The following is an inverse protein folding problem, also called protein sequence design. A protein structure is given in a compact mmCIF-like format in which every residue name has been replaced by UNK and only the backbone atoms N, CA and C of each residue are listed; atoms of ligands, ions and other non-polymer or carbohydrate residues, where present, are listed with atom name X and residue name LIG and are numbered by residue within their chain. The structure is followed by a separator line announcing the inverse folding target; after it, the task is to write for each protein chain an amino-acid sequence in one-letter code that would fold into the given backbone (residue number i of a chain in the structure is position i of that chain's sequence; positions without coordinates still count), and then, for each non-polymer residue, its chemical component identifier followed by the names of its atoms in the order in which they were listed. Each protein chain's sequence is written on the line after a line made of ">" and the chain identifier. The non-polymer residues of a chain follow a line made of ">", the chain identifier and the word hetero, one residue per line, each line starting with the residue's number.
data_IF_369121245799
#
_entry.id   IF_369121245799
#
_cell.length_a   1.000
_cell.length_b   1.000
_cell.length_c   1.000
_cell.angle_alpha   90.00
_cell.angle_beta   90.00
_cell.angle_gamma   90.00
#
_symmetry.space_group_name_H-M   'P 1'
#
loop_
_entity.id
_entity.type
_entity.pdbx_description
1 polymer ?
#
# COMPACT_ATOMS: atom_id res chain seq x y z
N UNK A 1 24.72 -14.78 3.69
CA UNK A 1 24.44 -13.78 2.35
C UNK A 1 24.93 -12.59 2.77
N UNK A 2 25.52 -11.78 1.64
CA UNK A 2 26.45 -10.22 2.29
C UNK A 2 25.20 -9.24 1.99
N UNK A 3 25.68 -8.91 2.91
CA UNK A 3 24.64 -7.29 2.91
C UNK A 3 24.82 -6.44 2.51
N UNK A 4 23.30 -6.36 0.85
CA UNK A 4 23.54 -5.27 -0.07
C UNK A 4 23.73 -3.91 0.28
N UNK A 5 23.47 -3.51 1.42
CA UNK A 5 24.46 -2.48 2.02
C UNK A 5 25.67 -2.13 2.61
N UNK A 6 26.27 -3.46 2.74
CA UNK A 6 27.76 -3.60 3.03
C UNK A 6 29.09 -3.67 2.32
N UNK A 7 28.42 -1.92 1.13
CA UNK A 7 29.42 -1.45 0.23
C UNK A 7 30.72 -0.86 1.34
N UNK A 8 31.68 -1.41 1.51
CA UNK A 8 32.72 -0.38 2.02
C UNK A 8 33.35 0.30 1.04
N UNK A 9 32.15 1.01 0.97
CA UNK A 9 32.38 2.55 0.53
C UNK A 9 33.27 3.57 1.49
N UNK A 10 34.63 3.67 1.02
CA UNK A 10 35.45 4.51 1.63
C UNK A 10 35.02 6.38 1.32
N UNK A 11 33.89 6.25 1.09
CA UNK A 11 33.30 7.36 1.16
C UNK A 11 31.97 7.36 2.24
N UNK A 12 31.82 8.11 2.79
CA UNK A 12 31.11 8.49 3.99
C UNK A 12 29.75 8.60 4.00
N UNK A 13 28.86 8.80 2.84
CA UNK A 13 27.53 8.26 2.31
C UNK A 13 27.37 7.75 1.32
N UNK A 14 26.64 7.26 1.05
CA UNK A 14 25.86 6.97 -0.65
C UNK A 14 24.54 6.97 -0.39
N UNK A 15 24.24 7.62 -1.33
CA UNK A 15 22.92 8.14 -1.95
C UNK A 15 22.42 6.47 -2.76
N UNK A 16 20.96 6.27 -2.27
CA UNK A 16 20.69 4.94 -2.81
C UNK A 16 19.34 5.04 -3.38
N UNK A 17 18.92 4.79 -4.72
CA UNK A 17 17.47 4.78 -5.33
C UNK A 17 16.67 4.24 -4.38
N UNK A 18 15.82 4.44 -3.88
CA UNK A 18 14.34 4.00 -3.32
C UNK A 18 13.38 4.43 -4.15
N UNK A 19 12.54 3.50 -3.98
CA UNK A 19 11.05 3.48 -4.83
C UNK A 19 9.88 2.96 -3.39
N UNK A 20 9.37 4.03 -2.66
CA UNK A 20 8.32 3.73 -1.47
C UNK A 20 7.15 3.15 -1.98
N UNK A 21 6.65 3.32 -3.19
CA UNK A 21 5.33 3.36 -4.04
C UNK A 21 5.71 2.56 -4.82
N UNK A 22 5.05 1.33 -5.00
CA UNK A 22 5.02 0.67 -6.20
C UNK A 22 4.20 -0.35 -6.48
N UNK A 23 3.16 -0.38 -7.23
CA UNK A 23 2.05 -1.65 -7.49
C UNK A 23 2.57 -2.67 -8.20
N UNK A 24 1.86 -3.74 -7.88
CA UNK A 24 2.51 -5.07 -8.60
C UNK A 24 1.74 -5.79 -9.43
N UNK A 25 1.48 -6.45 -10.44
CA UNK A 25 1.04 -7.15 -11.15
C UNK A 25 -0.47 -8.33 -9.92
N UNK A 26 -1.86 -7.74 -10.65
CA UNK A 26 -2.46 -8.60 -9.68
C UNK A 26 -3.55 -7.54 -8.41
N UNK A 27 -2.61 -6.26 -8.58
CA UNK A 27 -3.01 -5.70 -7.48
C UNK A 27 -4.57 -4.84 -7.17
N UNK A 28 -5.76 -5.18 -5.95
CA UNK A 28 -6.81 -4.73 -6.32
C UNK A 28 -7.39 -3.30 -6.89
N UNK A 29 -6.33 -2.34 -7.06
CA UNK A 29 -6.86 -1.29 -8.09
C UNK A 29 -5.23 -0.51 -8.82
N UNK A 30 -5.51 0.02 -9.81
CA UNK A 30 -4.25 0.59 -10.26
C UNK A 30 -3.44 -0.82 -10.89
N UNK A 31 -3.90 -1.56 -11.48
CA UNK A 31 -3.03 -2.56 -11.95
C UNK A 31 -3.21 -1.93 -13.66
N UNK A 32 -2.05 -1.22 -13.80
CA UNK A 32 -0.95 -1.39 -15.34
C UNK A 32 -0.04 -2.20 -15.70
N UNK A 33 -0.32 -3.64 -15.41
CA UNK A 33 0.55 -4.83 -15.89
C UNK A 33 -0.22 -5.34 -16.67
N UNK A 34 0.77 -5.37 -18.22
CA UNK A 34 -0.22 -6.40 -18.98
C UNK A 34 0.64 -6.90 -20.03
N UNK A 35 0.27 -8.30 -20.75
CA UNK A 35 0.94 -9.11 -21.91
C UNK A 35 0.73 -10.60 -21.55
N UNK A 36 1.64 -11.29 -21.53
CA UNK A 36 1.62 -12.83 -21.30
C UNK A 36 2.23 -13.52 -19.59
N UNK A 37 3.01 -12.76 -19.51
CA UNK A 37 3.96 -12.51 -17.86
C UNK A 37 4.08 -11.30 -17.22
N UNK A 38 2.79 -10.56 -16.89
CA UNK A 38 2.98 -9.61 -16.30
C UNK A 38 3.91 -9.70 -14.67
N UNK A 39 3.79 -10.62 -14.18
CA UNK A 39 4.73 -11.28 -13.09
C UNK A 39 6.41 -10.82 -13.67
N UNK A 40 6.70 -11.47 -14.23
CA UNK A 40 7.68 -12.10 -14.84
C UNK A 40 8.66 -10.13 -15.49
N UNK A 41 7.63 -9.51 -15.98
CA UNK A 41 8.18 -8.47 -16.37
C UNK A 41 8.35 -7.50 -15.56
N UNK A 42 7.47 -7.44 -14.13
CA UNK A 42 7.68 -7.03 -13.21
C UNK A 42 9.03 -6.67 -12.44
N UNK A 43 9.50 -8.03 -12.54
CA UNK A 43 10.56 -8.42 -11.46
C UNK A 43 11.91 -8.14 -12.44
N UNK A 44 11.36 -8.31 -13.77
CA UNK A 44 12.72 -7.91 -14.95
C UNK A 44 13.04 -6.05 -14.48
N UNK A 45 12.23 -5.88 -14.53
CA UNK A 45 11.71 -4.13 -14.43
C UNK A 45 12.31 -3.36 -13.30
N UNK A 46 12.21 -4.17 -12.25
CA UNK A 46 13.29 -4.25 -11.12
C UNK A 46 14.74 -4.00 -10.94
N UNK A 47 14.75 -5.97 -11.20
CA UNK A 47 16.46 -5.87 -11.58
C UNK A 47 17.08 -4.90 -12.89
N UNK A 48 16.66 -4.70 -13.91
CA UNK A 48 17.46 -3.74 -15.01
C UNK A 48 17.16 -2.64 -14.47
N UNK A 49 16.74 -2.34 -13.54
CA UNK A 49 16.56 -0.86 -13.55
C UNK A 49 17.74 0.24 -13.36
N UNK A 50 18.10 1.11 -13.83
CA UNK A 50 19.39 2.02 -13.88
C UNK A 50 18.79 3.61 -13.36
N UNK A 51 19.44 4.01 -12.65
CA UNK A 51 20.39 3.72 -11.59
C UNK A 51 19.45 2.09 -10.23
N UNK A 52 20.06 1.08 -9.66
CA UNK A 52 19.36 0.37 -9.17
C UNK A 52 18.84 0.60 -8.20
N UNK A 53 17.47 -0.23 -7.99
CA UNK A 53 16.65 0.45 -6.98
C UNK A 53 17.12 -0.74 -5.54
N UNK A 54 17.28 0.28 -4.50
CA UNK A 54 18.11 -0.66 -3.18
C UNK A 54 16.70 -1.00 -2.00
N UNK A 55 15.55 0.26 -2.23
CA UNK A 55 14.86 -0.29 -1.32
C UNK A 55 13.50 -0.06 -1.99
N UNK A 56 12.52 -1.14 -1.77
CA UNK A 56 11.48 -1.16 -2.50
C UNK A 56 10.26 -0.86 -1.32
N UNK A 57 9.24 0.00 -1.38
CA UNK A 57 7.88 -0.21 -1.09
C UNK A 57 7.13 -0.72 -1.87
N UNK A 58 6.17 -2.77 -1.25
CA UNK A 58 5.33 -2.50 -2.55
C UNK A 58 4.06 -2.28 -1.76
N UNK A 59 3.26 -1.93 -2.81
CA UNK A 59 2.33 -0.99 -2.25
C UNK A 59 0.69 -2.30 -2.55
N UNK A 60 -0.19 -2.09 -2.12
CA UNK A 60 -1.30 -2.99 -2.07
C UNK A 60 -2.34 -2.20 -1.46
N UNK A 61 -3.73 -2.28 -2.02
CA UNK A 61 -4.96 -1.45 -1.36
C UNK A 61 -5.31 -2.30 0.21
N UNK A 62 -6.07 -2.03 0.92
CA UNK A 62 -6.13 -2.38 1.97
C UNK A 62 -5.72 -3.68 2.41
N UNK A 63 -4.46 -4.68 1.89
CA UNK A 63 -3.98 -5.38 2.29
C UNK A 63 -1.93 -5.56 2.33
N UNK A 64 -1.97 -6.53 2.18
CA UNK A 64 0.01 -6.48 1.88
C UNK A 64 0.23 -8.48 1.61
N UNK A 65 -0.86 -8.95 0.58
CA UNK A 65 -0.73 -10.14 0.07
C UNK A 65 0.30 -10.07 -1.15
N UNK A 66 0.55 -8.84 -1.68
CA UNK A 66 1.55 -8.80 -2.77
C UNK A 66 2.62 -8.55 -2.45
N UNK A 67 2.86 -7.74 -1.30
CA UNK A 67 4.06 -8.08 -0.31
C UNK A 67 4.74 -8.97 -0.25
N UNK A 68 3.63 -9.83 0.55
CA UNK A 68 4.24 -11.61 0.64
C UNK A 68 5.27 -12.45 -0.63
N UNK A 69 4.04 -11.98 -1.77
CA UNK A 69 4.84 -12.62 -3.03
C UNK A 69 5.94 -12.40 -3.25
N UNK A 70 5.98 -10.59 -2.96
CA UNK A 70 7.95 -10.26 -3.41
C UNK A 70 8.73 -10.66 -2.66
N UNK A 71 8.31 -10.76 -1.98
CA UNK A 71 9.21 -11.18 -0.68
C UNK A 71 9.25 -13.02 -0.90
N UNK A 72 8.70 -13.66 -1.31
CA UNK A 72 8.70 -15.18 -1.91
C UNK A 72 9.64 -15.15 -3.05
N UNK A 73 9.13 -14.37 -3.90
CA UNK A 73 10.50 -14.32 -4.85
C UNK A 73 11.78 -13.87 -4.53
N UNK A 74 11.96 -12.71 -3.73
CA UNK A 74 13.36 -12.52 -3.52
C UNK A 74 13.75 -13.74 -2.48
N UNK A 75 13.29 -14.78 -1.99
CA UNK A 75 13.93 -15.88 -1.53
C UNK A 75 13.78 -17.12 -2.60
N UNK A 76 13.51 -17.03 -3.47
CA UNK A 76 13.30 -17.65 -4.60
C UNK A 76 14.94 -17.18 -5.27
N UNK A 77 15.44 -16.26 -4.78
CA UNK A 77 16.36 -15.78 -5.21
C UNK A 77 16.82 -14.64 -6.97
N UNK A 78 15.21 -14.10 -6.29
CA UNK A 78 14.92 -12.67 -7.73
C UNK A 78 15.04 -11.54 -6.42
N UNK A 79 15.12 -10.20 -7.38
CA UNK A 79 15.70 -8.73 -6.84
C UNK A 79 16.80 -9.17 -6.02
N UNK A 80 17.71 -9.74 -6.21
CA UNK A 80 18.80 -9.70 -5.32
C UNK A 80 19.58 -7.90 -5.37
N UNK A 81 19.35 -7.07 -6.20
CA UNK A 81 19.83 -6.11 -5.88
C UNK A 81 19.22 -5.13 -4.89
N UNK A 82 17.79 -5.55 -4.53
CA UNK A 82 17.21 -4.58 -3.71
C UNK A 82 17.81 -5.28 -2.10
N UNK A 83 17.96 -4.43 -1.42
CA UNK A 83 18.50 -4.34 0.02
C UNK A 83 17.53 -4.68 1.05
N UNK A 84 16.27 -3.58 0.72
CA UNK A 84 14.96 -3.66 1.86
C UNK A 84 14.00 -3.85 1.26
N UNK A 85 13.03 -4.70 1.23
CA UNK A 85 11.41 -4.60 0.66
C UNK A 85 10.64 -4.51 1.95
N UNK A 86 9.84 -3.82 1.75
CA UNK A 86 8.87 -2.98 2.97
C UNK A 86 7.35 -3.32 2.73
N UNK A 87 6.23 -3.46 3.28
CA UNK A 87 4.81 -3.31 2.50
C UNK A 87 4.67 -1.92 2.91
N UNK A 88 3.92 -1.63 1.74
CA UNK A 88 3.01 -0.22 2.17
C UNK A 88 1.69 -0.53 1.65
N UNK A 89 1.02 -0.40 2.85
CA UNK A 89 -0.72 0.03 2.46
C UNK A 89 -1.46 1.33 2.36
N UNK A 90 -1.99 1.16 1.26
CA UNK A 90 -2.45 2.17 0.77
C UNK A 90 -3.98 1.81 1.05
N UNK A 91 -4.70 3.16 2.01
CA UNK A 91 -6.05 3.19 2.49
C UNK A 91 -6.70 4.51 2.01
N UNK A 92 -8.11 3.92 1.36
CA UNK A 92 -8.55 5.40 1.08
C UNK A 92 -9.42 5.67 2.64
N UNK A 93 -9.58 7.07 2.96
CA UNK A 93 -9.92 7.69 4.18
C UNK A 93 -11.56 7.86 3.70
N UNK A 94 -12.27 7.76 4.35
CA UNK A 94 -14.25 8.24 4.32
C UNK A 94 -14.40 10.25 4.78
N UNK A 95 -12.75 10.41 4.11
CA UNK A 95 -13.10 11.94 4.51
C UNK A 95 -12.97 12.44 2.52
N UNK A 96 -13.22 13.27 2.83
CA UNK A 96 -13.00 13.81 1.26
C UNK A 96 -12.54 15.71 1.48
N UNK A 97 -12.05 16.08 0.50
CA UNK A 97 -11.58 17.40 0.23
C UNK A 97 -12.30 18.48 0.16
N UNK A 98 -12.58 19.54 0.58
CA UNK A 98 -13.54 20.43 -0.13
C UNK A 98 -13.91 20.42 -1.90
N UNK A 99 -13.44 19.58 -2.47
CA UNK A 99 -13.94 19.27 -3.95
C UNK A 99 -14.33 17.81 -3.92
N UNK A 100 -14.62 17.38 -2.83
CA UNK A 100 -15.16 15.94 -2.61
C UNK A 100 -13.96 14.70 -3.52
N UNK A 101 -12.54 14.99 -3.45
CA UNK A 101 -11.78 13.92 -3.65
C UNK A 101 -11.21 13.07 -2.70
N UNK A 102 -11.58 11.84 -2.64
CA UNK A 102 -10.56 11.37 -1.88
C UNK A 102 -9.40 11.50 -1.09
N UNK A 103 -9.24 11.01 0.25
CA UNK A 103 -7.82 11.00 0.63
C UNK A 103 -7.12 9.54 0.65
N UNK A 104 -6.26 9.23 -0.46
CA UNK A 104 -5.39 7.93 0.09
C UNK A 104 -4.06 8.59 1.25
N UNK A 105 -3.85 7.77 2.11
CA UNK A 105 -2.61 7.72 2.61
C UNK A 105 -2.29 6.49 2.83
N UNK A 106 -0.82 5.86 3.29
CA UNK A 106 0.07 5.38 3.27
C UNK A 106 0.62 4.95 4.21
N UNK A 107 1.00 3.49 4.67
CA UNK A 107 1.07 2.94 5.86
C UNK A 107 2.38 2.04 5.84
N UNK A 108 3.49 2.89 5.33
CA UNK A 108 4.79 2.21 5.52
C UNK A 108 5.20 1.46 6.54
N UNK A 109 4.98 0.20 6.55
CA UNK A 109 5.62 -0.92 7.63
C UNK A 109 6.69 -1.37 8.01
N UNK A 110 7.98 -1.24 9.02
CA UNK A 110 8.77 -1.89 8.86
C UNK A 110 9.28 -3.95 9.06
N UNK A 111 9.79 -3.88 8.54
CA UNK A 111 9.75 -5.57 7.66
C UNK A 111 10.54 -6.25 8.72
N UNK A 112 10.91 -5.44 10.11
CA UNK A 112 12.03 -6.13 10.61
C UNK A 112 11.81 -7.10 11.90
N UNK A 113 10.20 -7.40 11.89
CA UNK A 113 10.24 -8.19 13.48
C UNK A 113 10.11 -9.41 12.02
N UNK A 114 9.87 -10.54 12.40
CA UNK A 114 9.55 -11.87 12.10
C UNK A 114 8.07 -11.94 12.17
N UNK A 115 7.36 -11.26 12.76
CA UNK A 115 5.99 -11.53 12.90
C UNK A 115 5.30 -10.21 12.36
N UNK A 116 5.70 -9.65 11.44
CA UNK A 116 5.49 -8.12 10.87
C UNK A 116 4.19 -8.31 10.15
N UNK A 117 4.46 -9.84 9.56
CA UNK A 117 3.16 -9.88 8.37
C UNK A 117 1.54 -10.58 8.85
N UNK A 118 1.70 -10.68 10.23
CA UNK A 118 0.43 -11.29 10.83
C UNK A 118 0.41 -10.07 11.55
N UNK A 119 1.00 -8.89 12.13
CA UNK A 119 0.90 -8.03 13.21
C UNK A 119 -0.21 -6.97 12.23
N UNK A 120 0.22 -7.17 10.52
CA UNK A 120 -0.06 -5.42 9.82
C UNK A 120 -1.65 -6.41 9.75
N UNK A 121 -1.60 -7.81 9.24
CA UNK A 121 -3.07 -8.53 8.86
C UNK A 121 -3.86 -7.89 10.10
N UNK A 122 -3.80 -8.17 11.34
CA UNK A 122 -4.11 -8.15 12.25
C UNK A 122 -5.27 -6.51 12.89
N UNK A 123 -4.01 -6.11 12.54
CA UNK A 123 -4.34 -3.93 12.30
C UNK A 123 -5.42 -4.02 11.57
N UNK A 124 -5.19 -4.52 10.18
CA UNK A 124 -6.15 -4.10 9.34
C UNK A 124 -7.58 -4.64 9.52
N UNK A 125 -7.69 -5.43 10.32
CA UNK A 125 -8.98 -6.36 10.73
C UNK A 125 -9.90 -5.51 11.56
N UNK A 126 -9.12 -4.32 12.19
CA UNK A 126 -9.44 -3.65 13.24
C UNK A 126 -10.89 -2.51 12.37
N UNK A 127 -10.48 -1.98 11.11
CA UNK A 127 -11.27 -1.44 10.31
C UNK A 127 -12.30 -2.07 9.17
N UNK A 128 -13.60 -1.34 9.79
CA UNK A 128 -14.87 -1.86 9.31
C UNK A 128 -15.62 -1.03 8.29
N UNK A 129 -15.93 -1.40 7.19
CA UNK A 129 -16.92 -0.45 6.24
C UNK A 129 -18.15 -1.18 6.33
N UNK A 130 -19.35 0.05 6.87
CA UNK A 130 -21.12 -0.53 7.19
C UNK A 130 -21.42 -0.47 5.28
N UNK A 131 -22.19 -1.19 4.94
CA UNK A 131 -22.77 -0.98 3.60
C UNK A 131 -24.17 -2.02 3.62
N UNK A 132 -25.23 -1.11 3.16
CA UNK A 132 -26.91 -2.00 3.18
C UNK A 132 -26.83 -2.89 4.23
N UNK A 133 -26.67 -2.57 5.48
CA UNK A 133 -27.18 -3.53 7.00
C UNK A 133 -25.85 -3.80 7.18
N UNK A 134 -24.43 -4.47 6.04
CA UNK A 134 -23.73 -5.33 6.65
C UNK A 134 -22.20 -4.30 7.17
N UNK A 135 -21.74 -5.35 7.59
CA UNK A 135 -20.11 -4.40 8.12
C UNK A 135 -19.33 -5.55 7.19
N UNK A 136 -18.15 -4.85 6.51
CA UNK A 136 -16.85 -5.75 5.60
C UNK A 136 -15.74 -4.87 6.44
N UNK A 137 -14.98 -5.58 6.64
CA UNK A 137 -13.79 -5.60 7.17
C UNK A 137 -12.38 -5.64 6.41
N UNK A 138 -11.29 -4.55 6.42
CA UNK A 138 -10.36 -4.84 5.74
C UNK A 138 -9.43 -5.92 5.52
N UNK A 139 -10.24 -6.63 4.49
CA UNK A 139 -9.52 -7.99 3.96
C UNK A 139 -10.22 -8.37 2.84
N UNK A 140 -9.03 -8.99 1.99
CA UNK A 140 -9.53 -9.72 0.66
C UNK A 140 -11.04 -10.33 0.63
N UNK A 141 -11.51 -11.46 1.58
CA UNK A 141 -12.31 -11.77 1.36
C UNK A 141 -13.88 -10.89 1.55
N UNK A 142 -13.80 -9.97 2.27
CA UNK A 142 -14.65 -8.84 2.53
C UNK A 142 -14.70 -7.77 1.53
N UNK A 143 -13.51 -7.29 0.84
CA UNK A 143 -13.85 -6.66 -0.38
C UNK A 143 -14.48 -7.69 -1.44
N UNK A 144 -14.06 -8.57 -1.84
CA UNK A 144 -15.14 -9.74 -2.86
C UNK A 144 -16.61 -9.23 -2.39
N UNK A 145 -16.84 -9.77 -1.10
CA UNK A 145 -18.27 -9.60 -0.59
C UNK A 145 -18.81 -8.00 -0.73
N UNK A 146 -18.16 -7.29 -0.55
CA UNK A 146 -18.50 -5.98 -0.87
C UNK A 146 -18.55 -5.30 -2.18
N UNK A 147 -17.64 -5.69 -2.86
CA UNK A 147 -17.86 -5.75 -4.40
C UNK A 147 -18.83 -6.28 -4.89
N UNK A 148 -19.39 -7.42 -4.51
CA UNK A 148 -20.54 -8.06 -5.23
C UNK A 148 -21.94 -7.72 -4.89
N UNK A 149 -21.63 -7.21 -3.05
CA UNK A 149 -22.69 -6.31 -2.39
C UNK A 149 -23.30 -5.40 -3.37
N UNK A 150 -22.13 -4.73 -3.91
CA UNK A 150 -22.22 -2.93 -4.07
C UNK A 150 -22.51 -3.62 -5.76
N UNK A 151 -22.19 -4.63 -6.73
CA UNK A 151 -22.49 -4.83 -7.91
C UNK A 151 -22.86 -6.48 -8.36
N UNK A 152 -24.32 -6.66 -7.87
CA UNK A 152 -24.71 -7.76 -8.27
C UNK A 152 -24.39 -8.64 -9.89
N UNK A 153 -24.22 -9.43 -9.41
CA UNK A 153 -23.56 -10.41 -10.80
C UNK A 153 -22.03 -10.61 -11.21
N UNK A 154 -21.31 -9.60 -10.30
CA UNK A 154 -19.60 -10.11 -10.83
C UNK A 154 -19.12 -11.42 -10.45
N UNK A 155 -18.75 -12.36 -11.22
CA UNK A 155 -18.42 -13.40 -10.93
C UNK A 155 -17.03 -14.14 -10.87
N UNK A 156 -16.35 -13.39 -11.13
CA UNK A 156 -14.77 -12.96 -11.40
C UNK A 156 -14.77 -12.53 -9.84
N UNK A 157 -13.72 -13.21 -9.05
CA UNK A 157 -13.21 -12.54 -7.75
C UNK A 157 -11.71 -11.64 -7.69
N UNK A 158 -11.18 -11.33 -8.58
CA UNK A 158 -10.33 -10.27 -9.11
C UNK A 158 -11.16 -8.42 -9.31
N UNK A 159 -12.06 -9.04 -10.20
CA UNK A 159 -13.47 -7.77 -10.66
C UNK A 159 -14.00 -7.35 -9.16
N UNK A 160 -14.49 -8.51 -8.63
CA UNK A 160 -15.26 -8.27 -7.14
C UNK A 160 -14.59 -7.97 -6.19
N UNK A 161 -13.14 -7.94 -6.06
CA UNK A 161 -12.17 -7.34 -5.38
C UNK A 161 -12.16 -5.94 -5.60
N UNK A 162 -11.93 -5.47 -6.57
CA UNK A 162 -11.51 -4.50 -7.36
C UNK A 162 -12.34 -3.19 -6.82
N UNK A 163 -13.76 -4.31 -7.69
CA UNK A 163 -15.21 -2.86 -7.31
C UNK A 163 -15.28 -2.81 -5.42
N UNK A 164 -15.11 -3.79 -4.89
CA UNK A 164 -14.99 -3.77 -2.86
C UNK A 164 -14.15 -2.45 -2.70
N UNK A 165 -12.60 -3.17 -3.08
CA UNK A 165 -11.48 -1.86 -2.48
C UNK A 165 -12.23 -0.30 -3.07
N UNK A 166 -12.80 -0.09 -4.45
CA UNK A 166 -13.33 0.89 -4.64
C UNK A 166 -14.20 1.75 -3.82
N UNK A 167 -15.16 0.78 -3.28
CA UNK A 167 -16.24 1.59 -2.44
C UNK A 167 -15.79 1.08 -0.40
N UNK A 168 -14.90 0.38 -0.50
CA UNK A 168 -14.25 0.23 0.79
C UNK A 168 -13.15 1.80 1.17
N UNK A 169 -14.40 2.50 2.23
CA UNK A 169 -13.34 3.34 2.84
C UNK A 169 -13.25 2.98 4.77
N UNK A 170 -11.74 3.57 4.80
CA UNK A 170 -11.54 3.65 6.52
C UNK A 170 -11.91 5.10 6.90
N UNK A 171 -12.77 4.72 8.08
CA UNK A 171 -12.98 6.15 9.08
C UNK A 171 -11.97 5.98 9.48
N UNK A 172 -11.60 7.85 9.76
CA UNK A 172 -10.54 8.40 9.97
C UNK A 172 -10.24 8.16 11.44
N UNK A 173 -11.33 8.47 12.41
CA UNK A 173 -11.39 8.55 13.62
C UNK A 173 -11.14 6.88 14.40
N UNK A 174 -11.62 5.56 13.42
CA UNK A 174 -10.64 4.30 13.82
C UNK A 174 -9.86 4.28 13.49
N UNK A 175 -9.19 4.86 12.17
CA UNK A 175 -7.58 4.80 11.88
C UNK A 175 -7.18 5.25 13.29
N UNK A 176 -7.22 6.41 13.28
CA UNK A 176 -6.72 7.39 14.49
C UNK A 176 -6.71 6.53 16.28
N UNK A 177 -7.80 5.75 16.43
CA UNK A 177 -7.82 5.46 17.27
C UNK A 177 -7.02 3.64 17.30
N UNK A 178 -7.25 3.31 16.30
CA UNK A 178 -6.22 2.07 16.19
C UNK A 178 -4.86 2.09 15.90
N UNK A 179 -4.56 3.13 15.53
CA UNK A 179 -2.88 3.88 15.81
C UNK A 179 -2.74 3.89 17.10
N UNK A 180 -3.32 4.39 17.63
CA UNK A 180 -3.09 5.51 19.03
C UNK A 180 -2.95 4.10 20.37
N UNK A 181 -3.77 2.84 20.09
CA UNK A 181 -3.91 1.95 20.67
C UNK A 181 -2.44 0.76 21.01
N UNK A 182 -2.29 0.35 19.23
CA UNK A 182 -1.23 -0.23 19.12
C UNK A 182 0.50 0.17 19.18
N UNK A 183 0.67 -0.02 20.23
CA UNK A 183 2.02 0.34 20.30
C UNK A 183 3.45 -0.25 19.46
N UNK A 184 2.78 -1.36 18.63
CA UNK A 184 3.71 -2.11 18.11
C UNK A 184 3.44 -0.81 16.03
N UNK A 185 2.64 -0.75 16.04
CA UNK A 185 2.25 -0.14 14.54
C UNK A 185 2.79 1.19 15.12
N UNK A 186 2.84 1.96 15.91
CA UNK A 186 3.20 3.24 16.44
C UNK A 186 4.37 3.13 15.89
N UNK A 187 5.31 2.14 16.73
CA UNK A 187 7.15 2.46 16.35
C UNK A 187 7.79 1.75 14.75
N UNK A 188 6.76 0.91 14.33
CA UNK A 188 7.38 -0.09 13.17
C UNK A 188 6.13 0.93 12.39
N UNK A 189 5.39 2.00 12.12
CA UNK A 189 4.79 2.27 10.59
C UNK A 189 5.33 4.11 10.62
N UNK A 190 5.53 4.11 9.46
CA UNK A 190 5.31 5.90 8.65
C UNK A 190 4.13 5.77 7.89
N UNK A 191 3.53 7.10 8.53
CA UNK A 191 2.40 7.59 7.45
C UNK A 191 2.47 8.36 6.44
N UNK A 192 2.52 8.34 5.30
CA UNK A 192 2.64 9.08 4.19
C UNK A 192 1.71 9.78 3.40
N UNK A 193 1.46 10.81 3.27
CA UNK A 193 0.09 10.86 2.45
C UNK A 193 0.76 12.15 1.11
N UNK A 194 0.21 11.63 -0.08
CA UNK A 194 1.16 12.25 -1.92
C UNK A 194 -0.08 13.16 -1.58
N UNK A 195 0.63 14.50 -1.62
CA UNK A 195 0.74 15.81 -1.91
C UNK A 195 1.47 16.69 -3.24
N UNK A 196 1.84 16.20 -4.05
CA UNK A 196 2.56 16.99 -5.24
C UNK A 196 1.25 17.18 -6.28
N UNK A 197 1.73 18.67 -6.62
CA UNK A 197 0.78 18.55 -7.75
C UNK A 197 0.89 17.69 -8.96
N UNK A 198 1.37 16.76 -9.41
CA UNK A 198 1.21 15.58 -10.01
C UNK A 198 0.45 14.38 -9.77
N UNK A 199 -0.16 14.70 -8.70
CA UNK A 199 -0.58 13.07 -7.69
C UNK A 199 -2.62 13.29 -8.18
N UNK A 200 -2.19 12.79 -9.55
CA UNK A 200 -4.28 12.41 -9.29
C UNK A 200 -4.85 11.46 -8.87
N UNK A 201 -4.61 11.13 -7.99
CA UNK A 201 -4.83 10.17 -7.14
C UNK A 201 -5.18 10.16 -5.72
N UNK A 202 -4.41 11.39 -5.00
CA UNK A 202 -4.57 11.90 -3.54
C UNK A 202 -5.19 13.53 -3.92
N UNK A 203 -6.84 13.59 -2.97
CA UNK A 203 -7.18 14.73 -2.92
C UNK A 203 -6.47 15.83 -2.17
N UNK A 204 -5.40 15.83 -1.80
CA UNK A 204 -4.95 16.50 -0.97
C UNK A 204 -4.07 17.65 -1.56
N UNK A 205 -4.32 17.55 -2.72
CA UNK A 205 -3.53 18.99 -3.26
C UNK A 205 -4.47 20.09 -3.11
N UNK A 206 -5.67 19.72 -3.14
CA UNK A 206 -6.80 20.50 -2.95
C UNK A 206 -7.04 21.01 -1.87
N UNK A 207 -6.26 20.38 -0.68
CA UNK A 207 -6.75 20.67 0.49
C UNK A 207 -5.88 21.33 1.33
N UNK A 208 -4.57 21.80 0.71
CA UNK A 208 -3.45 22.43 0.58
C UNK A 208 -4.56 23.88 0.68
N UNK A 209 -5.16 24.11 -0.32
CA UNK A 209 -5.60 25.40 -0.40
C UNK A 209 -6.81 25.53 0.60
N UNK A 210 -7.58 24.77 1.41
CA UNK A 210 -8.90 24.28 2.28
C UNK A 210 -8.21 24.59 3.52
N UNK A 211 -7.27 24.19 3.46
CA UNK A 211 -6.54 24.06 5.21
C UNK A 211 -6.30 25.55 5.50
N UNK A 212 -5.41 26.41 4.41
CA UNK A 212 -5.13 27.78 4.53
C UNK A 212 -6.19 28.88 4.62
N UNK A 213 -7.70 28.74 3.70
CA UNK A 213 -8.67 29.46 4.25
C UNK A 213 -9.39 28.84 5.31
N UNK A 214 -9.12 28.01 6.58
CA UNK A 214 -10.12 27.69 7.36
C UNK A 214 -8.76 28.61 8.78
N UNK A 215 -7.78 29.51 8.69
CA UNK A 215 -6.71 29.96 9.33
C UNK A 215 -6.64 31.53 9.55
N UNK A 216 -8.05 32.07 8.51
CA UNK A 216 -8.55 33.47 8.69
C UNK A 216 -9.63 33.61 9.62
#
# INVERSE_FOLDING_TARGET
>A
MDNPFDVQSKRGSLWHRWDPHIHTPGTALNDQYTGSDPWESFLCAIETSSPPIRALGITDYFGIERYEEVVNAQREGRLRNVGLIFPNVELRLGIETAKASAINIHLLFSPHDADHVERIKRFLLEFEFPYLGESYRCQRDDLIRLGRAHKPGLTDDDAARSEGANQFKVNFDQLRQALSKNEWVKKNTLIAVAGGEKDGTSGLRDATASFAAQRK
#
